data_IF_908968737505
#
_entry.id   IF_908968737505
#
_cell.length_a   1.000
_cell.length_b   1.000
_cell.length_c   1.000
_cell.angle_alpha   90.00
_cell.angle_beta   90.00
_cell.angle_gamma   90.00
#
_symmetry.space_group_name_H-M   'P 1'
#
loop_
_entity.id
_entity.type
_entity.pdbx_description
1 polymer ?
#
# COMPACT_ATOMS: atom_id res chain seq x y z
N UNK A 1 27.64 40.63 9.16
CA UNK A 1 26.77 40.14 7.77
C UNK A 1 26.56 38.66 8.24
N UNK A 2 25.38 38.01 8.00
CA UNK A 2 25.17 36.90 8.44
C UNK A 2 25.13 35.81 6.54
N UNK A 3 25.03 36.34 5.81
CA UNK A 3 25.61 35.69 4.58
C UNK A 3 26.91 35.23 4.48
N UNK A 4 27.88 34.91 3.93
CA UNK A 4 28.89 34.50 3.87
C UNK A 4 29.34 33.88 2.93
N UNK A 5 28.63 32.65 2.67
CA UNK A 5 29.12 31.05 1.90
C UNK A 5 27.86 30.87 0.94
N UNK A 6 27.66 30.43 0.59
CA UNK A 6 27.03 29.68 -1.02
C UNK A 6 25.75 28.77 0.03
N UNK A 7 25.93 28.44 1.53
CA UNK A 7 25.29 27.23 1.52
C UNK A 7 24.26 28.29 2.58
N UNK A 8 23.15 27.80 2.48
CA UNK A 8 21.71 28.08 3.68
C UNK A 8 21.51 27.55 4.54
N UNK A 9 22.01 28.29 6.14
CA UNK A 9 21.58 27.51 7.38
C UNK A 9 20.02 27.94 7.61
N UNK A 10 19.62 27.10 8.65
CA UNK A 10 18.54 27.02 8.99
C UNK A 10 18.14 28.66 9.72
N UNK A 11 18.88 29.30 10.15
CA UNK A 11 19.30 30.53 11.43
C UNK A 11 18.44 31.17 10.06
N UNK A 12 19.74 31.44 9.10
CA UNK A 12 19.00 32.12 8.04
C UNK A 12 17.82 32.09 7.56
N UNK A 13 16.81 31.32 7.36
CA UNK A 13 15.46 30.93 7.19
C UNK A 13 14.47 31.57 8.14
N UNK A 14 15.31 31.23 9.51
CA UNK A 14 14.25 32.61 10.33
C UNK A 14 14.52 33.61 10.24
N UNK A 15 15.52 34.10 10.28
CA UNK A 15 15.79 35.94 10.06
C UNK A 15 14.91 36.49 8.45
N UNK A 16 14.88 35.36 7.68
CA UNK A 16 14.77 36.18 6.08
C UNK A 16 13.33 35.42 6.63
N UNK A 17 12.66 35.07 7.58
CA UNK A 17 11.00 34.48 6.91
C UNK A 17 10.81 33.71 5.57
N UNK A 18 12.15 32.85 5.52
CA UNK A 18 11.86 31.95 4.39
C UNK A 18 11.61 30.75 4.70
N UNK A 19 11.76 29.63 3.88
CA UNK A 19 11.35 28.71 3.81
C UNK A 19 12.98 27.84 3.57
N UNK A 20 12.72 26.76 4.93
CA UNK A 20 14.21 26.03 4.52
C UNK A 20 14.18 25.03 3.83
N UNK A 21 14.62 25.18 2.33
CA UNK A 21 14.43 24.11 1.33
C UNK A 21 16.02 23.61 0.79
N UNK A 22 15.66 22.22 -0.52
CA UNK A 22 16.60 21.95 -0.88
C UNK A 22 15.75 21.55 -2.20
N UNK A 23 16.69 21.40 -2.85
CA UNK A 23 16.85 20.92 -4.43
C UNK A 23 16.52 19.73 -4.49
N UNK A 24 15.27 19.27 -5.44
CA UNK A 24 14.28 18.13 -6.05
C UNK A 24 14.94 17.86 -7.04
N UNK A 25 16.08 16.82 -7.15
CA UNK A 25 16.10 16.23 -9.17
C UNK A 25 15.77 15.30 -8.97
N UNK A 26 15.21 14.69 -10.11
CA UNK A 26 14.81 13.40 -10.58
C UNK A 26 15.56 13.08 -12.15
N UNK A 27 15.67 11.82 -12.20
CA UNK A 27 16.08 11.38 -13.42
C UNK A 27 15.08 10.61 -14.20
N UNK A 28 14.42 11.59 -15.78
CA UNK A 28 13.89 11.02 -16.26
C UNK A 28 14.14 10.11 -17.47
N UNK A 29 13.42 8.84 -17.75
CA UNK A 29 13.69 8.07 -19.02
C UNK A 29 12.25 7.98 -19.69
N UNK A 30 12.85 8.33 -21.06
CA UNK A 30 11.70 7.55 -21.68
C UNK A 30 12.15 6.61 -22.91
N UNK A 31 11.22 5.86 -23.29
CA UNK A 31 11.04 4.97 -24.28
C UNK A 31 10.00 5.17 -25.35
N UNK A 32 10.19 5.54 -26.58
CA UNK A 32 9.61 5.17 -27.44
C UNK A 32 9.35 4.19 -28.60
N UNK A 33 8.52 3.12 -28.91
CA UNK A 33 8.23 1.67 -29.29
C UNK A 33 9.29 0.83 -28.49
N UNK A 34 9.47 0.76 -27.54
CA UNK A 34 10.39 0.00 -26.53
C UNK A 34 11.85 0.30 -26.73
N UNK A 35 12.30 1.53 -27.45
CA UNK A 35 13.47 2.19 -27.48
C UNK A 35 13.87 2.92 -26.64
N UNK A 36 14.90 2.86 -25.80
CA UNK A 36 15.29 3.59 -24.99
C UNK A 36 16.05 5.59 -25.32
N UNK A 37 15.62 6.28 -24.88
CA UNK A 37 15.87 7.68 -25.53
C UNK A 37 16.75 8.29 -24.65
N UNK A 38 17.28 7.88 -23.47
CA UNK A 38 18.41 8.17 -22.64
C UNK A 38 17.54 8.94 -21.26
N UNK A 39 18.35 9.35 -20.63
CA UNK A 39 17.73 9.66 -19.44
C UNK A 39 18.40 11.53 -18.87
N UNK A 40 17.23 12.33 -18.47
CA UNK A 40 17.56 13.58 -18.86
C UNK A 40 17.26 14.03 -16.75
N UNK A 41 18.54 14.31 -16.55
CA UNK A 41 18.02 14.82 -15.11
C UNK A 41 17.61 16.22 -15.41
N UNK A 42 16.24 16.27 -14.20
CA UNK A 42 15.27 17.30 -14.04
C UNK A 42 15.55 18.01 -12.79
N UNK A 43 15.03 19.01 -11.99
CA UNK A 43 15.01 19.95 -11.32
C UNK A 43 13.16 19.67 -11.54
N UNK A 44 12.68 19.04 -9.86
CA UNK A 44 10.97 19.01 -9.84
C UNK A 44 10.93 20.04 -8.62
N UNK A 45 12.03 20.93 -8.86
CA UNK A 45 11.23 22.27 -7.44
C UNK A 45 11.84 22.26 -6.51
N UNK A 46 11.45 22.59 -5.20
CA UNK A 46 12.27 22.84 -3.88
C UNK A 46 11.16 22.57 -2.88
N UNK A 47 11.92 21.23 -2.25
CA UNK A 47 11.46 20.43 -0.84
C UNK A 47 11.63 20.91 0.25
N UNK A 48 11.04 21.48 1.74
CA UNK A 48 11.53 21.57 2.73
C UNK A 48 12.18 20.85 3.56
N UNK A 49 13.53 20.82 3.67
CA UNK A 49 14.43 19.70 4.59
C UNK A 49 14.28 19.98 6.15
N UNK A 50 14.23 18.71 6.93
CA UNK A 50 13.73 18.66 8.32
C UNK A 50 15.15 18.95 8.62
N UNK A 51 15.28 19.84 9.90
CA UNK A 51 16.48 20.15 10.35
C UNK A 51 17.14 19.32 11.20
N UNK A 52 18.48 19.19 11.12
CA UNK A 52 19.22 17.81 11.67
C UNK A 52 18.86 16.69 11.41
N UNK A 53 18.58 16.69 9.73
CA UNK A 53 18.06 15.21 8.87
C UNK A 53 19.56 15.27 7.99
N UNK A 54 19.67 14.42 7.34
CA UNK A 54 21.15 13.73 6.29
C UNK A 54 21.36 14.78 5.58
N UNK A 55 19.86 15.47 4.86
CA UNK A 55 20.03 16.52 4.16
C UNK A 55 20.32 18.03 4.41
N UNK A 56 19.99 18.04 5.87
CA UNK A 56 20.69 19.67 6.47
C UNK A 56 22.05 19.85 6.54
N UNK A 57 22.33 21.15 6.48
CA UNK A 57 23.81 21.41 6.83
C UNK A 57 24.48 21.46 8.09
N UNK A 58 23.42 21.23 9.10
CA UNK A 58 23.39 20.74 10.83
C UNK A 58 23.52 19.60 10.95
N UNK A 59 23.72 18.47 9.89
CA UNK A 59 23.57 17.32 10.36
C UNK A 59 25.37 17.17 10.64
N UNK A 60 25.26 16.13 11.53
CA UNK A 60 26.86 16.09 12.21
C UNK A 60 27.60 17.23 12.39
N UNK A 61 27.28 18.46 12.76
CA UNK A 61 27.85 19.64 13.12
C UNK A 61 28.01 19.49 14.70
N UNK A 62 29.22 19.51 14.90
CA UNK A 62 29.51 19.88 16.78
C UNK A 62 28.99 20.95 17.17
N UNK A 63 28.99 20.89 18.55
CA UNK A 63 28.34 22.12 19.02
C UNK A 63 28.70 23.52 19.15
N UNK A 64 30.13 23.36 19.20
CA UNK A 64 31.07 24.26 18.54
C UNK A 64 30.62 25.11 17.38
N UNK A 65 30.45 24.03 16.65
CA UNK A 65 30.24 24.65 14.97
C UNK A 65 28.82 25.14 15.10
N UNK A 66 28.12 24.44 15.41
CA UNK A 66 26.37 25.15 15.80
C UNK A 66 25.93 26.38 16.11
N UNK A 67 27.12 26.51 17.33
CA UNK A 67 27.00 28.19 17.87
C UNK A 67 27.60 29.41 16.70
N UNK A 68 28.66 28.70 16.18
CA UNK A 68 29.27 29.35 15.18
C UNK A 68 28.00 30.11 13.78
N UNK A 69 27.01 28.60 13.38
CA UNK A 69 26.50 28.97 12.76
C UNK A 69 25.25 29.91 12.72
N UNK A 70 24.88 30.50 14.47
CA UNK A 70 23.75 30.91 15.40
C UNK A 70 22.72 29.71 15.29
N UNK A 71 23.03 28.29 15.95
CA UNK A 71 22.15 27.85 15.94
C UNK A 71 22.19 27.66 17.81
N UNK A 72 21.28 27.11 18.15
CA UNK A 72 21.85 26.07 19.80
C UNK A 72 22.43 25.23 19.67
N UNK A 73 23.40 25.26 21.00
CA UNK A 73 24.52 24.17 21.36
C UNK A 73 23.38 22.70 21.23
N UNK A 74 22.55 22.69 21.48
CA UNK A 74 21.60 21.15 21.59
C UNK A 74 20.78 21.47 20.68
N UNK A 75 20.67 21.74 19.62
CA UNK A 75 19.54 21.79 19.11
C UNK A 75 19.48 20.23 18.52
N UNK A 76 18.11 20.45 18.52
CA UNK A 76 17.28 18.69 18.59
C UNK A 76 17.03 18.47 17.20
N UNK A 77 16.46 19.34 16.58
CA UNK A 77 16.12 19.39 14.69
C UNK A 77 14.70 18.66 14.64
N UNK A 78 14.03 17.78 14.03
CA UNK A 78 13.27 17.05 13.76
C UNK A 78 11.76 17.42 13.18
N UNK A 79 12.20 18.94 13.01
CA UNK A 79 10.74 20.11 12.48
C UNK A 79 11.24 20.87 10.75
N UNK A 80 10.28 21.70 10.42
CA UNK A 80 10.63 22.44 9.36
C UNK A 80 10.63 23.98 9.17
N UNK A 81 11.56 24.59 8.61
CA UNK A 81 11.23 25.74 8.74
C UNK A 81 10.61 26.41 7.52
N UNK A 82 9.41 26.58 7.66
CA UNK A 82 8.30 26.77 6.70
C UNK A 82 7.73 28.50 6.55
N UNK A 83 8.35 29.54 5.83
CA UNK A 83 7.93 30.96 6.13
C UNK A 83 8.67 31.44 7.21
N UNK A 84 9.77 31.15 7.88
CA UNK A 84 10.42 31.34 8.79
C UNK A 84 9.90 31.03 10.47
N UNK A 85 8.78 29.84 10.35
CA UNK A 85 7.91 29.32 11.46
C UNK A 85 8.21 27.96 10.85
N UNK A 86 8.80 27.39 12.28
CA UNK A 86 8.83 26.05 12.85
C UNK A 86 7.89 25.22 12.52
N UNK A 87 7.69 24.22 12.23
CA UNK A 87 6.37 23.36 11.93
C UNK A 87 6.83 22.00 12.21
N UNK A 88 6.16 21.23 12.94
CA UNK A 88 6.40 19.91 12.89
C UNK A 88 5.37 18.89 12.62
N UNK A 89 5.68 17.45 11.94
CA UNK A 89 4.79 16.61 11.08
C UNK A 89 4.17 15.92 12.42
N UNK A 90 3.03 15.98 13.18
CA UNK A 90 2.63 15.12 14.03
C UNK A 90 2.73 13.62 13.68
N UNK A 91 3.40 12.78 14.99
CA UNK A 91 2.81 11.38 14.90
C UNK A 91 1.34 11.39 15.33
N UNK A 92 0.90 10.09 14.36
CA UNK A 92 -0.34 9.81 14.10
C UNK A 92 -0.35 8.03 14.65
N UNK A 93 -1.80 7.62 15.69
CA UNK A 93 -1.71 6.70 16.21
C UNK A 93 -2.14 5.67 15.22
N UNK A 94 -1.84 4.82 14.57
CA UNK A 94 -1.96 4.37 13.49
C UNK A 94 -2.58 2.63 13.96
N UNK A 95 -3.04 1.66 13.14
CA UNK A 95 -3.40 0.42 13.58
C UNK A 95 -1.97 -0.42 12.96
N UNK A 96 -1.64 -1.44 13.79
CA UNK A 96 -0.58 -2.74 13.51
C UNK A 96 -0.50 -2.84 11.86
N UNK A 97 0.82 -2.89 11.06
CA UNK A 97 1.23 -2.76 9.77
C UNK A 97 1.17 -4.54 9.86
N UNK A 98 0.46 -4.53 8.29
CA UNK A 98 0.59 -6.29 7.90
C UNK A 98 0.22 -7.30 9.12
N UNK A 99 -0.52 -6.87 9.92
CA UNK A 99 -1.61 -7.78 10.93
C UNK A 99 -2.88 -7.71 10.54
N UNK A 100 -3.54 -9.04 10.27
CA UNK A 100 -4.70 -9.43 9.90
C UNK A 100 -5.35 -9.42 11.66
N UNK A 101 -6.43 -8.26 12.01
CA UNK A 101 -6.89 -8.34 13.19
C UNK A 101 -8.44 -8.82 13.01
N UNK A 102 -8.88 -9.85 13.39
CA UNK A 102 -10.34 -10.11 14.00
C UNK A 102 -11.16 -9.43 14.89
N UNK A 103 -12.12 -9.09 14.22
CA UNK A 103 -13.13 -8.12 14.40
C UNK A 103 -14.36 -7.76 15.01
N UNK A 104 -15.76 -7.76 15.41
CA UNK A 104 -16.59 -7.53 15.45
C UNK A 104 -17.62 -5.97 15.20
N UNK A 105 -17.98 -5.52 14.60
CA UNK A 105 -18.53 -4.27 14.33
C UNK A 105 -19.77 -4.50 13.86
N UNK A 106 -20.99 -3.85 14.19
CA UNK A 106 -22.14 -3.82 14.44
C UNK A 106 -22.34 -3.09 12.78
N UNK A 107 -21.72 -2.03 12.73
CA UNK A 107 -21.60 -1.08 11.67
C UNK A 107 -21.39 -1.79 10.48
N UNK A 108 -21.04 -3.23 10.34
CA UNK A 108 -21.07 -3.85 9.31
C UNK A 108 -21.84 -4.61 8.87
N UNK A 109 -23.06 -5.01 9.41
CA UNK A 109 -24.15 -5.38 9.60
C UNK A 109 -25.44 -4.52 8.22
N UNK A 110 -25.04 -2.86 8.21
CA UNK A 110 -25.57 -1.75 7.30
C UNK A 110 -24.94 -1.67 5.91
N UNK A 111 -24.11 -2.23 5.84
CA UNK A 111 -22.98 -2.36 4.48
C UNK A 111 -24.27 -2.40 3.29
N UNK A 112 -24.97 -3.46 3.74
CA UNK A 112 -25.77 -4.32 3.04
C UNK A 112 -26.55 -5.73 3.10
N UNK A 113 -27.65 -5.90 2.33
CA UNK A 113 -28.20 -7.48 2.56
C UNK A 113 -27.01 -8.12 2.73
N UNK A 114 -27.48 -9.10 3.07
CA UNK A 114 -26.25 -10.40 3.68
C UNK A 114 -24.91 -10.51 4.46
N UNK A 115 -24.20 -9.02 4.81
CA UNK A 115 -23.49 -8.53 5.47
C UNK A 115 -23.56 -9.06 6.97
N UNK A 116 -22.35 -10.00 7.42
CA UNK A 116 -22.44 -10.09 8.78
C UNK A 116 -21.81 -9.01 9.75
N UNK A 117 -21.44 -8.79 11.22
CA UNK A 117 -20.47 -8.37 11.55
C UNK A 117 -19.33 -8.38 12.05
N UNK A 118 -19.76 -9.60 11.27
CA UNK A 118 -17.81 -10.61 11.48
C UNK A 118 -16.85 -10.27 10.79
N UNK A 119 -15.40 -9.61 10.62
CA UNK A 119 -14.48 -9.86 9.71
C UNK A 119 -12.95 -9.40 10.09
N UNK A 120 -12.36 -9.61 8.95
CA UNK A 120 -10.94 -9.15 9.45
C UNK A 120 -10.39 -8.25 8.98
N UNK A 121 -10.10 -6.97 9.55
CA UNK A 121 -9.31 -5.73 8.69
C UNK A 121 -7.16 -5.62 8.61
N UNK A 122 -7.08 -5.80 7.92
CA UNK A 122 -5.51 -5.60 7.82
C UNK A 122 -4.91 -4.25 7.28
N UNK A 123 -4.32 -4.01 7.97
CA UNK A 123 -3.44 -2.78 7.57
C UNK A 123 -1.82 -3.24 6.45
N UNK A 124 -2.42 -2.89 5.22
CA UNK A 124 -1.78 -3.45 4.06
C UNK A 124 -0.53 -2.03 3.92
N UNK A 125 0.73 -2.14 4.28
CA UNK A 125 1.92 -1.04 4.38
C UNK A 125 3.30 -1.92 3.91
N UNK A 126 3.14 -1.09 2.31
CA UNK A 126 4.57 -1.42 1.23
C UNK A 126 5.95 -1.00 1.96
N UNK A 127 7.23 -1.54 1.05
CA UNK A 127 8.63 -1.27 1.51
C UNK A 127 8.58 0.40 1.59
N UNK A 128 7.94 0.77 0.66
CA UNK A 128 7.76 2.07 0.25
C UNK A 128 6.98 3.00 1.16
N UNK A 129 6.55 2.59 2.44
CA UNK A 129 5.33 2.98 3.50
C UNK A 129 4.16 3.67 2.81
N UNK A 130 3.73 3.49 1.38
CA UNK A 130 2.61 3.74 1.26
C UNK A 130 1.86 2.44 1.89
N UNK A 131 0.27 2.73 1.94
CA UNK A 131 -0.36 2.14 2.84
C UNK A 131 -1.77 1.73 2.37
N UNK A 132 -2.25 0.72 2.21
CA UNK A 132 -3.67 -0.17 1.90
C UNK A 132 -4.71 -0.64 2.72
N UNK A 133 -5.73 0.02 3.16
CA UNK A 133 -6.71 -0.82 3.92
C UNK A 133 -7.70 -1.90 3.50
N UNK A 134 -7.76 -2.99 4.48
CA UNK A 134 -8.40 -4.20 3.54
C UNK A 134 -8.95 -4.55 4.49
N UNK A 135 -10.32 -5.27 3.95
CA UNK A 135 -10.99 -5.86 5.69
C UNK A 135 -12.11 -7.01 4.35
N UNK A 136 -12.12 -8.02 5.68
CA UNK A 136 -12.67 -9.31 4.88
C UNK A 136 -13.87 -9.42 5.47
N UNK A 137 -15.26 -9.21 5.17
CA UNK A 137 -16.39 -9.34 5.43
C UNK A 137 -16.96 -10.72 5.27
N UNK A 138 -17.14 -11.37 6.30
CA UNK A 138 -18.07 -12.43 6.25
C UNK A 138 -19.75 -12.19 5.96
N UNK A 139 -19.70 -13.04 5.22
CA UNK A 139 -21.60 -13.17 4.64
C UNK A 139 -22.47 -14.20 5.34
N UNK A 140 -23.52 -13.95 4.97
CA UNK A 140 -24.46 -14.48 6.31
C UNK A 140 -24.86 -16.20 5.11
N UNK A 141 -24.15 -15.90 3.63
CA UNK A 141 -24.02 -16.91 2.73
C UNK A 141 -22.83 -17.66 3.20
N UNK A 142 -22.13 -17.18 3.88
CA UNK A 142 -20.83 -18.28 4.48
C UNK A 142 -19.17 -17.93 3.01
N UNK A 143 -20.24 -17.39 2.36
CA UNK A 143 -19.13 -16.29 1.76
C UNK A 143 -18.29 -14.83 2.07
N UNK A 144 -16.88 -14.87 1.62
CA UNK A 144 -16.17 -13.59 1.94
C UNK A 144 -16.14 -12.62 0.79
N UNK A 145 -16.30 -11.31 1.18
CA UNK A 145 -16.24 -10.31 0.46
C UNK A 145 -15.18 -9.04 1.13
N UNK A 146 -13.79 -9.33 0.06
CA UNK A 146 -12.91 -8.36 0.02
C UNK A 146 -13.12 -6.99 -0.57
N UNK A 147 -12.77 -6.15 0.53
CA UNK A 147 -12.78 -4.50 0.01
C UNK A 147 -11.84 -3.79 0.66
N UNK A 148 -11.57 -2.76 -0.50
CA UNK A 148 -10.54 -2.10 -0.18
C UNK A 148 -10.50 -0.87 -0.82
N UNK A 149 -9.97 0.22 -0.85
CA UNK A 149 -10.29 1.67 -1.24
C UNK A 149 -8.83 2.28 -1.86
N UNK A 150 -9.32 2.56 -3.44
CA UNK A 150 -8.77 2.73 -4.52
C UNK A 150 -9.08 3.80 -5.03
N UNK A 151 -7.82 5.28 -5.29
CA UNK A 151 -8.56 6.58 -5.25
C UNK A 151 -9.90 6.99 -4.46
N UNK A 152 -9.96 6.62 -3.39
CA UNK A 152 -10.92 7.50 -2.77
C UNK A 152 -12.60 6.96 -2.85
N UNK A 153 -12.44 5.34 -3.52
CA UNK A 153 -13.29 4.72 -3.53
C UNK A 153 -13.21 3.50 -3.03
N UNK A 154 -14.76 2.99 -3.02
CA UNK A 154 -14.48 1.25 -1.95
C UNK A 154 -14.80 0.31 -3.01
N UNK A 155 -14.25 -0.66 -3.05
CA UNK A 155 -14.35 -1.62 -3.70
C UNK A 155 -14.42 -2.92 -3.25
N UNK A 156 -15.42 -3.36 -3.64
CA UNK A 156 -15.84 -5.54 -3.41
C UNK A 156 -15.17 -6.39 -4.28
N UNK A 157 -14.30 -7.26 -3.95
CA UNK A 157 -14.30 -8.78 -4.90
C UNK A 157 -14.62 -9.81 -3.74
N UNK A 158 -15.80 -11.06 -4.49
CA UNK A 158 -15.09 -12.23 -3.68
C UNK A 158 -14.02 -12.61 -3.51
N UNK A 159 -14.15 -13.15 -1.94
CA UNK A 159 -12.20 -13.62 -1.81
C UNK A 159 -12.04 -15.03 -2.55
N UNK A 160 -13.13 -15.75 -3.13
CA UNK A 160 -13.04 -16.88 -4.41
C UNK A 160 -11.97 -16.76 -5.65
N UNK A 161 -12.44 -14.96 -6.06
CA UNK A 161 -11.51 -14.73 -7.46
C UNK A 161 -10.61 -14.48 -6.94
N UNK A 162 -10.09 -13.70 -6.19
CA UNK A 162 -8.88 -13.14 -5.56
C UNK A 162 -7.92 -14.52 -5.35
N UNK A 163 -8.22 -15.69 -4.56
CA UNK A 163 -7.41 -16.87 -4.01
C UNK A 163 -6.94 -17.35 -5.81
N UNK A 164 -8.31 -17.30 -6.64
CA UNK A 164 -7.83 -18.33 -7.62
C UNK A 164 -7.36 -17.58 -8.61
N UNK A 165 -6.88 -15.64 -8.60
CA UNK A 165 -6.35 -15.03 -9.27
C UNK A 165 -4.72 -15.22 -8.82
N UNK A 166 -4.43 -14.88 -7.82
CA UNK A 166 -2.64 -15.27 -6.91
C UNK A 166 -2.38 -16.45 -7.49
N UNK A 167 -2.94 -17.57 -7.27
CA UNK A 167 -2.30 -19.07 -8.24
C UNK A 167 -3.29 -19.70 -8.38
N UNK A 168 -2.35 -20.58 -9.17
CA UNK A 168 -2.54 -21.35 -10.45
C UNK A 168 -2.84 -22.37 -10.38
N UNK A 169 -3.83 -22.93 -9.06
CA UNK A 169 -4.45 -24.26 -8.52
C UNK A 169 -5.31 -24.16 -9.13
N UNK A 170 -6.19 -25.56 -8.97
CA UNK A 170 -7.16 -25.99 -9.30
C UNK A 170 -8.18 -25.37 -8.03
N UNK A 171 -9.41 -25.40 -8.18
CA UNK A 171 -10.29 -25.90 -7.36
C UNK A 171 -10.15 -26.63 -6.40
N UNK A 172 -9.67 -28.11 -6.42
CA UNK A 172 -9.56 -28.82 -5.39
C UNK A 172 -8.84 -28.68 -4.81
N UNK A 173 -7.21 -27.99 -5.02
CA UNK A 173 -6.07 -27.77 -4.18
C UNK A 173 -6.59 -26.58 -3.28
N UNK A 174 -7.32 -25.47 -3.87
CA UNK A 174 -7.51 -24.27 -3.12
C UNK A 174 -8.08 -24.85 -1.98
N UNK A 175 -9.08 -25.96 -2.38
CA UNK A 175 -10.34 -26.31 -1.02
C UNK A 175 -9.25 -27.19 -0.07
N UNK A 176 -8.62 -27.82 -0.53
CA UNK A 176 -7.65 -28.50 0.53
C UNK A 176 -7.02 -27.77 1.18
N UNK A 177 -6.36 -26.82 0.60
CA UNK A 177 -5.03 -25.72 1.32
C UNK A 177 -6.36 -25.32 2.26
N UNK A 178 -7.46 -24.60 1.97
CA UNK A 178 -8.24 -23.94 3.26
C UNK A 178 -8.61 -24.74 4.43
N UNK A 179 -8.74 -26.05 4.19
CA UNK A 179 -9.56 -27.27 5.19
C UNK A 179 -8.32 -27.72 5.78
N UNK A 180 -7.44 -27.39 5.31
CA UNK A 180 -6.37 -28.58 6.49
C UNK A 180 -6.19 -27.95 7.82
N UNK A 181 -6.09 -29.05 8.60
CA UNK A 181 -6.35 -28.58 10.67
C UNK A 181 -7.68 -28.18 10.51
N UNK A 182 -9.07 -28.70 9.75
CA UNK A 182 -11.04 -28.58 9.84
C UNK A 182 -11.12 -29.42 9.36
N UNK A 183 -10.77 -30.86 8.96
CA UNK A 183 -10.90 -31.33 7.79
C UNK A 183 -12.28 -32.07 8.70
N UNK A 184 -12.76 -31.97 9.34
CA UNK A 184 -14.25 -32.64 10.34
C UNK A 184 -15.05 -31.48 10.35
N UNK A 185 -14.66 -30.27 10.25
CA UNK A 185 -15.49 -29.32 9.95
C UNK A 185 -16.60 -28.67 8.85
N UNK A 186 -17.50 -29.44 8.93
CA UNK A 186 -18.54 -29.38 7.62
C UNK A 186 -19.26 -28.10 7.31
N UNK A 187 -19.26 -27.70 8.50
CA UNK A 187 -19.43 -26.08 8.08
C UNK A 187 -18.84 -25.22 7.07
N UNK A 188 -17.44 -25.41 7.77
CA UNK A 188 -15.93 -24.83 7.41
C UNK A 188 -16.16 -25.05 5.64
N UNK A 189 -15.95 -25.93 5.64
CA UNK A 189 -16.49 -26.74 4.00
C UNK A 189 -17.28 -26.56 3.41
N UNK A 190 -18.37 -26.26 3.79
CA UNK A 190 -19.38 -25.79 2.64
C UNK A 190 -19.30 -24.42 2.50
N UNK A 191 -18.64 -23.38 3.64
CA UNK A 191 -18.36 -22.38 3.08
C UNK A 191 -17.23 -21.92 2.20
N UNK A 192 -16.15 -22.85 2.25
CA UNK A 192 -15.20 -22.88 1.06
C UNK A 192 -15.78 -23.19 -0.04
N UNK A 193 -16.38 -24.36 -0.42
CA UNK A 193 -16.88 -24.82 -1.31
C UNK A 193 -18.21 -23.76 -2.19
N UNK A 194 -19.14 -22.91 -1.44
CA UNK A 194 -20.00 -21.90 -1.87
C UNK A 194 -18.62 -20.73 -2.15
N UNK A 195 -17.40 -20.28 -1.85
CA UNK A 195 -17.07 -19.13 -2.46
C UNK A 195 -15.84 -19.85 -3.62
N UNK A 196 -16.05 -20.68 -3.91
CA UNK A 196 -15.30 -21.11 -4.89
C UNK A 196 -16.26 -21.69 -6.09
N UNK A 197 -17.74 -21.82 -5.75
CA UNK A 197 -18.24 -22.56 -6.41
C UNK A 197 -19.45 -20.59 -7.10
N UNK A 198 -19.10 -19.93 -6.33
CA UNK A 198 -19.21 -18.44 -6.87
C UNK A 198 -18.30 -18.21 -8.16
N UNK A 199 -17.31 -18.79 -8.37
CA UNK A 199 -16.26 -17.91 -9.10
C UNK A 199 -16.71 -19.12 -10.26
N UNK A 200 -17.51 -20.04 -10.06
CA UNK A 200 -17.38 -21.18 -11.22
C UNK A 200 -19.29 -20.22 -11.81
N UNK A 201 -19.72 -20.06 -11.62
CA UNK A 201 -20.94 -19.46 -12.02
C UNK A 201 -21.02 -18.28 -12.64
N UNK A 202 -19.82 -17.56 -12.38
CA UNK A 202 -19.30 -16.62 -13.32
C UNK A 202 -18.26 -17.02 -14.62
N UNK A 203 -18.24 -18.26 -14.80
CA UNK A 203 -17.47 -18.77 -15.75
C UNK A 203 -15.98 -18.60 -15.57
N UNK A 204 -15.33 -18.43 -14.67
CA UNK A 204 -13.95 -18.61 -14.32
C UNK A 204 -13.78 -19.44 -13.80
N UNK A 205 -12.93 -20.65 -14.85
CA UNK A 205 -12.05 -22.13 -14.26
C UNK A 205 -10.50 -21.61 -13.82
N UNK A 206 -9.67 -20.81 -14.65
CA UNK A 206 -8.42 -20.87 -14.94
C UNK A 206 -7.98 -19.39 -14.36
N UNK A 207 -7.21 -19.33 -13.99
CA UNK A 207 -6.29 -18.06 -13.25
C UNK A 207 -6.51 -17.03 -14.30
N UNK A 208 -6.35 -17.12 -15.44
CA UNK A 208 -6.20 -16.55 -16.68
C UNK A 208 -7.40 -15.59 -17.11
N UNK A 209 -8.59 -16.69 -17.20
CA UNK A 209 -9.53 -16.10 -17.00
C UNK A 209 -10.21 -15.25 -16.39
N UNK A 210 -9.80 -15.39 -14.86
CA UNK A 210 -9.99 -15.02 -13.50
C UNK A 210 -9.72 -13.48 -13.93
N UNK A 211 -8.17 -13.26 -14.21
CA UNK A 211 -7.51 -11.80 -14.47
C UNK A 211 -7.72 -11.07 -14.99
N UNK A 212 -8.76 -11.75 -16.80
CA UNK A 212 -9.55 -11.22 -17.65
C UNK A 212 -10.44 -10.51 -17.10
N UNK A 213 -11.54 -10.96 -16.02
CA UNK A 213 -12.49 -11.03 -15.48
C UNK A 213 -12.40 -9.30 -14.98
N UNK A 214 -11.43 -9.82 -13.92
CA UNK A 214 -11.00 -8.95 -12.51
C UNK A 214 -10.72 -7.19 -13.66
N UNK A 215 -9.68 -7.37 -14.56
CA UNK A 215 -9.27 -6.64 -15.62
C UNK A 215 -10.37 -6.23 -16.69
N UNK A 216 -11.70 -6.58 -16.75
CA UNK A 216 -12.53 -5.88 -17.48
C UNK A 216 -13.40 -5.23 -16.52
N UNK A 217 -13.21 -5.65 -15.59
CA UNK A 217 -14.09 -4.60 -14.18
C UNK A 217 -13.72 -3.59 -13.82
N UNK A 218 -12.54 -3.50 -13.89
CA UNK A 218 -11.59 -2.58 -13.38
C UNK A 218 -10.97 -1.50 -13.87
N UNK A 219 -10.74 -1.94 -15.09
CA UNK A 219 -9.71 -1.14 -16.45
C UNK A 219 -10.15 0.61 -16.42
N UNK A 220 -11.51 1.00 -16.02
CA UNK A 220 -12.17 2.20 -16.36
C UNK A 220 -11.81 2.88 -15.13
N UNK A 221 -11.55 2.51 -13.73
CA UNK A 221 -11.32 2.60 -12.84
C UNK A 221 -9.62 3.14 -12.66
N UNK A 222 -9.21 1.90 -12.90
CA UNK A 222 -7.36 1.88 -12.90
C UNK A 222 -6.72 2.57 -13.54
N UNK A 223 -7.29 3.69 -14.51
CA UNK A 223 -6.68 4.76 -15.43
C UNK A 223 -5.22 3.84 -15.91
N UNK A 224 -5.43 2.97 -16.86
CA UNK A 224 -3.99 2.50 -16.76
C UNK A 224 -4.39 2.43 -18.80
N UNK A 225 -3.06 2.73 -19.50
CA UNK A 225 -2.95 2.28 -20.97
C UNK A 225 -3.87 1.80 -21.68
N UNK A 226 -4.35 1.87 -22.66
CA UNK A 226 -5.54 1.23 -23.40
C UNK A 226 -4.68 0.49 -24.54
N UNK A 227 -3.35 0.18 -24.60
CA UNK A 227 -2.42 -1.16 -24.74
C UNK A 227 -2.67 -2.26 -24.15
N UNK A 228 -2.76 -1.77 -22.80
CA UNK A 228 -3.04 -2.94 -21.84
C UNK A 228 -3.87 -4.07 -21.92
N UNK A 229 -3.55 -5.14 -21.86
CA UNK A 229 -4.96 -6.58 -21.99
C UNK A 229 -5.43 -6.66 -20.88
N UNK A 230 -6.59 -6.60 -21.12
CA UNK A 230 -7.93 -7.20 -19.25
C UNK A 230 -6.47 -8.18 -18.30
N UNK A 231 -5.82 -8.67 -19.43
CA UNK A 231 -5.23 -9.98 -18.12
C UNK A 231 -4.10 -9.01 -17.51
N UNK A 232 -3.28 -8.00 -18.09
CA UNK A 232 -2.29 -7.22 -17.13
C UNK A 232 -2.69 -5.80 -16.38
N UNK A 233 -4.04 -5.62 -17.07
CA UNK A 233 -5.07 -5.09 -15.79
C UNK A 233 -5.45 -5.68 -14.22
N UNK A 234 -5.43 -7.05 -14.55
CA UNK A 234 -5.95 -7.95 -13.61
C UNK A 234 -4.68 -8.05 -12.90
N UNK A 235 -3.69 -8.10 -13.35
CA UNK A 235 -2.59 -8.19 -12.90
C UNK A 235 -1.78 -6.98 -11.81
N UNK A 236 -1.76 -6.16 -12.52
CA UNK A 236 -1.65 -4.70 -11.85
C UNK A 236 -3.00 -4.78 -10.94
N UNK A 237 -3.65 -5.10 -10.64
CA UNK A 237 -4.88 -4.84 -9.76
C UNK A 237 -4.61 -5.50 -8.83
N UNK A 238 -3.43 -7.11 -9.34
CA UNK A 238 -3.42 -7.94 -7.64
C UNK A 238 -1.78 -6.99 -7.44
N UNK A 239 -1.11 -6.51 -8.11
CA UNK A 239 -0.05 -5.75 -7.49
C UNK A 239 -0.49 -4.59 -6.66
N UNK A 240 -2.18 -4.13 -6.83
CA UNK A 240 -1.98 -2.86 -5.98
C UNK A 240 -2.53 -3.75 -4.79
N UNK A 241 -3.34 -4.54 -5.07
CA UNK A 241 -4.04 -4.73 -3.84
C UNK A 241 -3.16 -4.77 -2.78
N UNK A 242 -2.10 -5.84 -3.28
CA UNK A 242 -1.20 -6.87 -2.37
C UNK A 242 -1.68 -7.75 -1.75
N UNK A 243 -2.61 -8.20 -2.03
CA UNK A 243 -3.21 -9.93 -1.22
C UNK A 243 -1.68 -10.24 -0.90
N UNK A 244 -1.70 -10.45 0.11
CA UNK A 244 -0.71 -11.51 0.86
C UNK A 244 0.52 -11.44 0.49
N UNK A 245 1.51 -10.10 0.20
CA UNK A 245 3.06 -9.96 0.76
C UNK A 245 2.89 -9.77 1.68
N UNK A 246 2.65 -10.94 2.90
CA UNK A 246 3.45 -11.06 4.18
C UNK A 246 4.68 -11.93 2.88
N UNK A 247 5.81 -11.47 3.63
CA UNK A 247 7.01 -11.81 2.71
C UNK A 247 7.23 -13.73 3.09
N UNK A 248 6.41 -13.73 1.99
CA UNK A 248 6.83 -15.55 1.54
C UNK A 248 7.44 -15.56 0.18
N UNK A 249 9.01 -16.01 0.61
CA UNK A 249 9.82 -16.67 0.03
C UNK A 249 9.47 -17.10 -1.28
N UNK A 250 9.49 -17.87 -2.36
CA UNK A 250 9.07 -18.18 -3.46
C UNK A 250 8.38 -19.77 -2.93
N UNK A 251 9.46 -20.45 -2.00
CA UNK A 251 9.28 -21.74 -1.58
C UNK A 251 8.63 -21.64 -0.24
N UNK A 252 7.19 -21.20 0.17
CA UNK A 252 6.18 -20.94 1.05
C UNK A 252 4.64 -20.33 0.48
N UNK A 253 4.67 -20.05 -0.76
CA UNK A 253 3.02 -20.15 -1.59
C UNK A 253 2.45 -21.18 -1.14
N UNK A 254 2.62 -22.24 -1.08
CA UNK A 254 2.01 -23.51 -0.30
C UNK A 254 1.53 -23.74 1.08
N UNK A 255 2.15 -22.72 2.12
CA UNK A 255 1.49 -22.77 3.71
C UNK A 255 0.47 -21.50 3.67
N UNK A 256 0.12 -20.28 2.86
CA UNK A 256 -0.21 -19.19 3.10
C UNK A 256 -1.55 -19.07 2.86
N UNK A 257 -2.42 -19.86 2.44
CA UNK A 257 -3.98 -20.05 1.93
C UNK A 257 -4.11 -20.38 3.67
N UNK A 258 -3.75 -20.72 3.97
CA UNK A 258 -4.30 -21.13 5.42
C UNK A 258 -3.94 -20.12 6.71
N UNK A 259 -2.77 -19.23 6.13
CA UNK A 259 -1.97 -17.88 7.15
C UNK A 259 -2.94 -16.63 7.08
N UNK A 260 -3.88 -16.86 6.20
CA UNK A 260 -4.58 -15.43 5.48
C UNK A 260 -5.61 -15.44 6.51
N UNK A 261 -6.52 -16.84 6.47
CA UNK A 261 -7.73 -16.95 6.56
C UNK A 261 -8.17 -17.07 8.43
N UNK A 262 -6.58 -17.17 9.57
CA UNK A 262 -6.71 -17.47 10.39
C UNK A 262 -6.16 -16.41 11.30
#
# INVERSE_FOLDING_TARGET
>A
SVCKELKVYPAECRGRRSTYRGKLTGDISWSVNGIPKGIIKQTLGNIPIMVKSKFCHLHSLSPKALIQHHEEEEEMGGYFIINGIEKVIRMMIMPRRNFPLAMIKPKWKSRGPGYTQYGVSMHCVRDEHTSVNMTLHYLDSGSVMVNFIYQKELFFIPLGFLLKALVGFSDFQIFQELVKGKEDDTFYKNCVSQMLRLVTEDGCVTQKQVLIFLGQHFRVKLNLPDWFSNERVGEFLLKYVQLFRIRLNRSQHYGACGKIMF
#
